data_IF_424242125267
#
_entry.id   IF_424242125267
#
_cell.length_a   1.000
_cell.length_b   1.000
_cell.length_c   1.000
_cell.angle_alpha   90.00
_cell.angle_beta   90.00
_cell.angle_gamma   90.00
#
_symmetry.space_group_name_H-M   'P 1'
#
loop_
_entity.id
_entity.type
_entity.pdbx_description
1 polymer ?
#
# COMPACT_ATOMS: atom_id res chain seq x y z
N UNK A 1 -5.50 -6.02 -5.25
CA UNK A 1 -4.07 -6.66 -5.31
C UNK A 1 -4.18 -6.95 -3.80
N UNK A 2 -3.56 -8.38 -3.56
CA UNK A 2 -3.09 -8.75 -2.07
C UNK A 2 -1.95 -8.14 -1.50
N UNK A 3 -1.65 -7.30 -0.78
CA UNK A 3 -0.16 -6.98 0.04
C UNK A 3 -0.28 -7.64 1.19
N UNK A 4 0.88 -8.32 1.37
CA UNK A 4 1.40 -8.75 2.95
C UNK A 4 1.60 -7.34 3.64
N UNK A 5 1.14 -7.21 4.98
CA UNK A 5 1.28 -5.61 6.26
C UNK A 5 2.90 -5.17 5.74
N UNK A 6 3.95 -6.83 5.81
CA UNK A 6 5.10 -6.40 5.95
C UNK A 6 5.59 -5.95 4.31
N UNK A 7 4.80 -6.05 3.47
CA UNK A 7 5.82 -5.58 2.29
C UNK A 7 5.12 -4.50 1.29
N UNK A 8 3.77 -4.09 2.41
CA UNK A 8 3.28 -2.76 1.83
C UNK A 8 4.08 -1.98 1.92
N UNK A 9 4.86 -1.38 3.45
CA UNK A 9 5.84 -0.79 3.56
C UNK A 9 7.22 -0.22 2.25
N UNK A 10 7.48 -1.50 2.13
CA UNK A 10 8.37 -1.72 1.37
C UNK A 10 8.14 -0.92 -0.31
N UNK A 11 6.85 -1.56 -0.79
CA UNK A 11 6.31 -1.39 -1.94
C UNK A 11 5.95 0.21 -2.24
N UNK A 12 5.44 0.95 -1.03
CA UNK A 12 4.60 1.91 -0.96
C UNK A 12 5.97 3.15 -0.40
N UNK A 13 7.18 2.71 -0.83
CA UNK A 13 8.15 3.36 -0.99
C UNK A 13 9.30 3.36 -1.99
N UNK A 14 9.01 2.23 -2.98
CA UNK A 14 9.83 1.30 -3.92
C UNK A 14 9.65 2.72 -5.46
N UNK A 15 10.14 2.51 -6.66
CA UNK A 15 9.89 3.41 -7.29
C UNK A 15 8.75 2.93 -8.13
N UNK A 16 7.78 3.59 -8.93
CA UNK A 16 6.31 4.03 -9.32
C UNK A 16 6.88 2.68 -10.80
N UNK A 17 7.55 2.40 -11.06
CA UNK A 17 8.23 1.43 -12.36
C UNK A 17 8.26 0.61 -11.78
N UNK A 18 9.53 0.33 -10.62
CA UNK A 18 9.37 -1.15 -10.02
C UNK A 18 8.22 -1.74 -9.56
N UNK A 19 7.50 -0.90 -9.10
CA UNK A 19 5.78 -1.67 -8.38
C UNK A 19 5.02 -1.73 -9.72
N UNK A 20 5.27 -1.23 -10.24
CA UNK A 20 4.57 -1.46 -12.00
C UNK A 20 4.93 -2.83 -11.98
N UNK A 21 5.90 -3.06 -12.27
CA UNK A 21 6.51 -4.39 -12.81
C UNK A 21 6.26 -5.40 -11.76
N UNK A 22 7.28 -5.31 -10.64
CA UNK A 22 6.45 -6.50 -9.06
C UNK A 22 5.06 -6.80 -9.27
N UNK A 23 4.15 -5.84 -9.39
CA UNK A 23 2.98 -6.16 -8.67
C UNK A 23 1.58 -5.96 -10.23
N UNK A 24 2.29 -5.52 -11.38
CA UNK A 24 2.02 -5.78 -12.26
C UNK A 24 0.02 -4.53 -12.54
N UNK A 25 0.36 -3.25 -11.50
CA UNK A 25 -0.72 -2.34 -10.73
C UNK A 25 0.42 -1.26 -10.84
N UNK A 26 -0.54 0.22 -11.04
CA UNK A 26 0.33 1.46 -11.13
C UNK A 26 0.23 1.43 -9.54
N UNK A 27 1.19 1.83 -9.47
CA UNK A 27 1.32 2.54 -8.10
C UNK A 27 0.57 3.98 -7.32
N UNK A 28 0.29 4.01 -6.57
CA UNK A 28 -1.44 5.10 -6.24
C UNK A 28 -0.62 6.00 -6.07
N UNK A 29 -0.98 7.38 -6.19
CA UNK A 29 -0.87 8.55 -6.08
C UNK A 29 -1.34 8.94 -4.39
N UNK A 30 -0.26 9.69 -3.57
CA UNK A 30 -0.95 10.10 -2.37
C UNK A 30 -2.17 10.62 -1.97
N UNK A 31 -3.04 10.81 -3.45
CA UNK A 31 -3.98 12.16 -3.14
C UNK A 31 -5.18 10.87 -3.89
N UNK A 32 -4.67 9.58 -3.72
CA UNK A 32 -5.65 8.38 -4.61
C UNK A 32 -6.37 7.94 -3.31
N UNK A 33 -7.53 7.60 -3.22
CA UNK A 33 -8.50 6.98 -2.83
C UNK A 33 -7.65 5.08 -2.18
N UNK A 34 -6.85 4.82 -1.25
CA UNK A 34 -6.68 3.81 -0.90
C UNK A 34 -7.39 2.81 -0.47
N UNK A 35 -8.00 1.76 -0.14
CA UNK A 35 -8.83 1.19 0.84
C UNK A 35 -8.03 -0.19 1.27
N UNK A 36 -7.67 -0.19 2.22
CA UNK A 36 -7.02 -1.60 3.06
C UNK A 36 -8.03 -2.62 3.42
N UNK A 37 -8.19 -3.82 3.69
CA UNK A 37 -9.23 -4.80 3.76
C UNK A 37 -8.31 -6.06 4.10
N UNK A 38 -8.70 -6.55 5.17
CA UNK A 38 -8.26 -7.73 6.18
C UNK A 38 -8.99 -8.49 6.71
N UNK A 39 -9.26 -10.64 7.04
CA UNK A 39 -9.80 -11.08 7.38
C UNK A 39 -10.46 -10.38 8.87
N UNK A 40 -9.32 -9.69 9.54
CA UNK A 40 -9.83 -10.18 10.92
C UNK A 40 -9.74 -8.36 11.36
N UNK A 41 -9.55 -7.16 10.15
CA UNK A 41 -9.20 -6.02 10.38
C UNK A 41 -7.84 -5.13 10.92
N UNK A 42 -6.77 -6.49 11.55
CA UNK A 42 -5.94 -5.71 12.41
C UNK A 42 -4.75 -5.18 11.35
N UNK A 43 -4.34 -6.00 10.14
CA UNK A 43 -3.55 -5.74 9.62
C UNK A 43 -3.61 -4.84 8.64
N UNK A 44 -4.96 -4.27 8.25
CA UNK A 44 -5.73 -3.52 7.55
C UNK A 44 -5.45 -2.11 8.30
N UNK A 45 -5.72 -1.38 9.42
CA UNK A 45 -5.23 -0.81 10.31
C UNK A 45 -3.98 -0.45 10.49
N UNK A 46 -3.51 -1.40 10.62
CA UNK A 46 -1.34 -1.08 10.12
C UNK A 46 -1.22 -0.52 8.93
N UNK A 47 -1.93 -1.27 7.97
CA UNK A 47 -1.73 -0.58 6.44
C UNK A 47 -2.00 0.55 6.31
N UNK A 48 -3.16 1.34 6.99
CA UNK A 48 -3.68 2.34 6.66
C UNK A 48 -2.54 3.43 7.61
N UNK A 49 -2.20 2.97 8.96
CA UNK A 49 -0.89 3.73 9.72
C UNK A 49 -0.39 4.20 9.14
N UNK A 50 0.70 2.93 8.29
CA UNK A 50 1.64 3.23 7.41
C UNK A 50 2.01 4.23 6.22
N UNK A 51 0.28 3.68 5.51
CA UNK A 51 0.13 4.54 4.34
C UNK A 51 -0.14 5.71 4.69
N UNK A 52 -0.78 5.84 5.29
CA UNK A 52 -1.15 7.48 6.32
C UNK A 52 0.11 8.06 6.47
N UNK A 53 1.38 7.45 7.07
CA UNK A 53 2.56 8.13 7.64
C UNK A 53 3.33 8.03 6.25
N UNK A 54 3.34 7.71 4.95
CA UNK A 54 3.66 7.97 3.90
C UNK A 54 3.56 9.10 3.31
N UNK A 55 2.11 9.49 3.82
CA UNK A 55 1.21 10.69 3.23
C UNK A 55 -0.22 10.70 2.27
N UNK A 56 -0.60 9.22 2.42
CA UNK A 56 -1.90 8.88 1.40
C UNK A 56 -2.87 9.36 2.21
N UNK A 57 -3.79 9.94 1.45
CA UNK A 57 -4.74 10.39 1.97
C UNK A 57 -6.15 9.89 1.28
#
# INVERSE_FOLDING_TARGET
>A
VYFPVGELVEALQMDPAEFKERYNQKMPAKSDPVVFSCLAGKRSKQALGFATSLGFS
#
